data_IF_992380781880
#
_entry.id   IF_992380781880
#
_cell.length_a   1.000
_cell.length_b   1.000
_cell.length_c   1.000
_cell.angle_alpha   90.00
_cell.angle_beta   90.00
_cell.angle_gamma   90.00
#
_symmetry.space_group_name_H-M   'P 1'
#
loop_
_entity.id
_entity.type
_entity.pdbx_description
1 polymer ?
#
# COMPACT_ATOMS: atom_id res chain seq x y z
N UNK A 1 10.57 -24.53 -18.82
CA UNK A 1 10.96 -22.81 -18.63
C UNK A 1 11.83 -22.68 -17.57
N UNK A 2 13.44 -22.01 -18.15
CA UNK A 2 14.07 -21.90 -16.69
C UNK A 2 13.73 -20.39 -16.10
N UNK A 3 14.09 -20.81 -14.80
CA UNK A 3 13.82 -20.00 -13.64
C UNK A 3 14.82 -19.04 -13.79
N UNK A 4 14.65 -17.67 -13.51
CA UNK A 4 15.53 -16.42 -13.03
C UNK A 4 15.08 -15.76 -12.00
N UNK A 5 16.24 -16.17 -11.27
CA UNK A 5 16.53 -15.55 -9.43
C UNK A 5 17.04 -14.23 -9.89
N UNK A 6 16.56 -13.32 -9.01
CA UNK A 6 17.55 -12.00 -8.82
C UNK A 6 17.01 -11.38 -7.24
N UNK A 7 18.06 -11.10 -6.59
CA UNK A 7 18.00 -10.32 -5.42
C UNK A 7 17.14 -9.44 -5.37
N UNK A 8 16.29 -9.26 -4.47
CA UNK A 8 15.29 -7.91 -4.30
C UNK A 8 15.27 -7.83 -2.69
N UNK A 9 15.42 -6.58 -2.58
CA UNK A 9 14.85 -5.72 -0.91
C UNK A 9 12.84 -5.66 -1.23
N UNK A 10 13.12 -6.03 0.18
CA UNK A 10 11.14 -5.73 0.49
C UNK A 10 11.33 -4.03 1.05
N UNK A 11 10.63 -3.85 0.65
CA UNK A 11 10.20 -2.15 0.93
C UNK A 11 8.51 -2.49 1.47
N UNK A 12 8.35 -1.56 2.53
CA UNK A 12 6.87 -1.60 3.23
C UNK A 12 6.45 -0.23 2.48
N UNK A 13 5.43 -0.30 1.96
CA UNK A 13 4.85 1.38 1.27
C UNK A 13 3.44 1.40 2.34
N UNK A 14 3.32 2.32 2.79
CA UNK A 14 2.67 3.21 3.42
C UNK A 14 1.73 4.89 2.94
N UNK A 15 1.03 4.96 3.56
CA UNK A 15 0.23 5.88 2.69
C UNK A 15 -0.04 7.33 4.11
N UNK A 16 0.48 8.37 3.81
CA UNK A 16 0.26 9.11 4.95
C UNK A 16 -1.37 9.42 4.42
N UNK A 17 -2.08 9.63 5.75
CA UNK A 17 -3.35 10.18 5.77
C UNK A 17 -3.18 12.00 4.90
N UNK A 18 -3.93 11.95 4.21
CA UNK A 18 -4.32 13.81 3.68
C UNK A 18 -4.70 14.59 4.15
N UNK A 19 -5.84 14.20 5.42
CA UNK A 19 -6.66 14.81 6.19
C UNK A 19 -5.42 15.86 7.03
N UNK A 20 -4.53 14.78 7.97
CA UNK A 20 -4.24 15.02 9.42
C UNK A 20 -2.47 15.07 8.96
N UNK A 21 -2.44 14.29 7.81
CA UNK A 21 -1.07 14.89 7.31
C UNK A 21 0.12 13.67 8.35
N UNK A 22 -0.40 13.31 9.43
CA UNK A 22 0.40 12.32 10.27
C UNK A 22 0.12 11.20 10.89
N UNK A 23 -0.96 10.34 10.41
CA UNK A 23 -1.65 9.02 10.14
C UNK A 23 -1.10 8.46 9.09
N UNK A 24 -1.28 7.45 9.39
CA UNK A 24 -1.03 6.48 8.10
C UNK A 24 -2.65 5.16 7.83
N UNK A 25 -2.90 5.51 6.51
CA UNK A 25 -3.55 5.08 5.93
C UNK A 25 -3.35 3.10 6.25
N UNK A 26 -4.43 3.00 6.43
CA UNK A 26 -4.55 1.36 6.87
C UNK A 26 -5.71 0.71 6.04
N UNK A 27 -5.72 -0.46 5.36
CA UNK A 27 -7.05 -0.98 4.99
C UNK A 27 -8.51 -1.22 5.61
N UNK A 28 -9.56 -1.14 6.10
CA UNK A 28 -10.58 -0.61 6.65
C UNK A 28 -11.57 -1.74 6.42
N UNK A 29 -11.33 -2.12 4.61
CA UNK A 29 -12.31 -3.09 4.34
C UNK A 29 -11.83 -4.13 3.73
N UNK A 30 -12.76 -4.41 2.86
CA UNK A 30 -12.46 -5.73 1.77
C UNK A 30 -12.43 -4.71 0.44
N UNK A 31 -11.28 -5.43 -0.53
CA UNK A 31 -11.88 -5.00 -2.27
C UNK A 31 -12.61 -5.16 -2.48
N UNK A 32 -13.47 -4.18 -3.41
CA UNK A 32 -14.85 -4.96 -4.40
C UNK A 32 -14.30 -5.09 -5.26
N UNK A 33 -14.60 -6.52 -5.80
CA UNK A 33 -13.96 -7.28 -6.67
C UNK A 33 -14.58 -6.46 -8.21
N UNK A 34 -15.69 -5.76 -8.14
CA UNK A 34 -15.83 -5.47 -9.80
C UNK A 34 -15.17 -4.20 -9.94
N UNK A 35 -14.97 -3.27 -9.28
CA UNK A 35 -14.59 -1.57 -8.94
C UNK A 35 -12.86 -1.69 -8.52
N UNK A 36 -12.46 -2.95 -7.96
CA UNK A 36 -10.89 -2.65 -7.22
C UNK A 36 -11.04 -1.58 -6.05
N UNK A 37 -11.72 -0.93 -5.49
CA UNK A 37 -12.00 -0.11 -4.51
C UNK A 37 -11.99 -0.93 -3.28
N UNK A 38 -10.85 -0.20 -2.29
CA UNK A 38 -10.13 -0.58 -0.97
C UNK A 38 -10.44 0.66 0.15
N UNK A 39 -11.07 0.44 0.93
CA UNK A 39 -11.32 1.51 1.91
C UNK A 39 -10.32 1.87 2.55
N UNK A 40 -10.16 2.44 2.82
CA UNK A 40 -8.95 2.67 3.95
C UNK A 40 -9.31 3.43 5.29
N UNK A 41 -8.91 3.67 6.54
CA UNK A 41 -9.19 4.72 7.76
C UNK A 41 -7.75 5.00 7.67
N UNK A 42 -7.53 6.70 8.88
CA UNK A 42 -6.22 7.06 9.33
C UNK A 42 -6.42 6.36 10.28
N UNK A 43 -5.42 6.18 10.99
CA UNK A 43 -5.34 5.69 12.19
C UNK A 43 -4.89 6.82 13.20
N UNK A 44 -4.88 8.04 12.87
CA UNK A 44 -4.94 9.07 14.17
C UNK A 44 -6.70 9.49 13.70
N UNK A 45 -7.02 10.31 13.18
CA UNK A 45 -8.11 11.27 12.58
C UNK A 45 -9.17 10.17 12.16
N UNK A 46 -9.32 9.38 12.23
CA UNK A 46 -10.50 8.35 11.43
C UNK A 46 -10.82 8.56 9.66
N UNK A 47 -10.02 9.40 9.50
CA UNK A 47 -10.19 9.37 8.21
C UNK A 47 -10.48 8.83 6.81
N UNK A 48 -11.57 8.52 6.37
CA UNK A 48 -11.67 7.54 5.63
C UNK A 48 -11.68 7.89 4.30
N UNK A 49 -10.61 7.15 3.11
CA UNK A 49 -10.18 7.44 1.95
C UNK A 49 -10.29 5.66 0.79
N UNK A 50 -10.78 6.18 -0.07
CA UNK A 50 -10.90 4.62 -1.00
C UNK A 50 -9.97 4.65 -2.17
N UNK A 51 -9.11 3.63 -2.45
CA UNK A 51 -8.06 3.77 -3.36
C UNK A 51 -7.97 2.46 -4.22
N UNK A 52 -8.53 2.84 -5.42
CA UNK A 52 -8.40 1.89 -6.47
C UNK A 52 -7.72 0.89 -6.70
N UNK A 53 -7.45 -0.29 -6.54
CA UNK A 53 -6.27 -1.50 -6.81
C UNK A 53 -5.22 -1.14 -5.98
N UNK A 54 -5.15 -0.60 -5.15
CA UNK A 54 -4.20 -0.46 -4.40
C UNK A 54 -4.20 -0.66 -3.04
N UNK A 55 -3.76 -1.30 -1.87
CA UNK A 55 -3.94 -1.34 -0.66
C UNK A 55 -2.44 -0.97 0.24
N UNK A 56 -2.42 -0.16 1.75
CA UNK A 56 -2.03 0.32 2.06
C UNK A 56 -1.96 -0.41 3.97
N UNK A 57 -0.71 -0.74 4.26
CA UNK A 57 0.56 -0.71 4.29
C UNK A 57 0.78 -1.81 2.81
N UNK A 58 1.61 -2.15 2.27
CA UNK A 58 2.21 -3.07 0.92
C UNK A 58 3.49 -3.36 1.54
N UNK A 59 3.98 -4.50 0.79
CA UNK A 59 5.50 -4.78 0.46
C UNK A 59 5.59 -4.77 -0.77
N UNK A 60 6.72 -3.78 -1.29
CA UNK A 60 6.62 -4.08 -2.18
C UNK A 60 8.62 -4.80 -2.69
N UNK A 61 8.73 -5.35 -3.43
CA UNK A 61 10.27 -5.61 -3.99
C UNK A 61 11.08 -4.84 -5.40
N UNK A 62 12.38 -4.17 -4.33
CA UNK A 62 12.90 -3.22 -5.45
C UNK A 62 14.01 -4.25 -5.69
N UNK A 63 15.18 -3.93 -6.94
CA UNK A 63 15.88 -4.76 -6.89
C UNK A 63 17.36 -3.95 -6.07
N UNK A 64 18.43 -4.62 -5.73
CA UNK A 64 19.43 -4.25 -4.97
C UNK A 64 20.10 -2.88 -5.23
N UNK A 65 20.08 -2.93 -7.08
CA UNK A 65 20.87 -1.83 -7.83
C UNK A 65 19.85 -0.94 -7.73
N UNK A 66 18.58 -0.82 -7.24
CA UNK A 66 17.58 0.68 -7.69
C UNK A 66 17.63 1.26 -6.28
N UNK A 67 17.33 2.86 -6.90
CA UNK A 67 17.07 3.49 -6.02
C UNK A 67 15.31 3.78 -5.21
N UNK A 68 15.14 4.31 -3.71
CA UNK A 68 13.90 4.65 -3.27
C UNK A 68 13.59 5.02 -3.85
#
# INVERSE_FOLDING_TARGET
MPEVKREVRPVEVTYICDACGQGMMSRSGEMDPETGDIEHRCLICDHQQTFQWREYPRIDHIGLDEKI
#
